data_IF_238152855410
#
_entry.id   IF_238152855410
#
_cell.length_a   1.000
_cell.length_b   1.000
_cell.length_c   1.000
_cell.angle_alpha   90.00
_cell.angle_beta   90.00
_cell.angle_gamma   90.00
#
_symmetry.space_group_name_H-M   'P 1'
#
loop_
_entity.id
_entity.type
_entity.pdbx_description
1 polymer ?
#
# COMPACT_ATOMS: atom_id res chain seq x y z
N UNK A 1 10.30 17.15 16.10
CA UNK A 1 9.18 16.41 16.17
C UNK A 1 9.04 16.81 14.72
N UNK A 2 9.29 15.70 13.43
CA UNK A 2 8.76 15.69 12.35
C UNK A 2 7.37 15.48 12.29
N UNK A 3 6.54 16.11 11.19
CA UNK A 3 4.85 16.24 11.04
C UNK A 3 4.92 15.11 10.14
N UNK A 4 3.32 13.99 10.10
CA UNK A 4 2.97 13.77 9.30
C UNK A 4 3.29 14.02 7.95
N UNK A 5 2.99 15.63 7.61
CA UNK A 5 3.33 16.10 6.28
C UNK A 5 4.29 16.28 5.61
N UNK A 6 5.54 16.56 6.79
CA UNK A 6 7.21 16.35 6.73
C UNK A 6 7.52 14.90 6.28
N UNK A 7 7.38 14.17 6.88
CA UNK A 7 6.98 12.55 6.84
C UNK A 7 6.60 12.00 4.70
N UNK A 8 5.39 12.27 4.79
CA UNK A 8 5.03 12.53 3.42
C UNK A 8 5.87 13.17 2.28
N UNK A 9 5.91 14.09 2.50
CA UNK A 9 6.44 15.21 1.55
C UNK A 9 8.18 14.52 1.74
N UNK A 10 8.92 14.34 2.59
CA UNK A 10 10.23 13.52 2.42
C UNK A 10 10.27 12.36 1.57
N UNK A 11 9.18 11.36 1.75
CA UNK A 11 9.17 9.96 1.30
C UNK A 11 9.27 10.20 -0.33
N UNK A 12 7.85 11.33 -0.87
CA UNK A 12 7.71 11.62 -2.04
C UNK A 12 9.25 12.19 -2.89
N UNK A 13 9.90 12.81 -1.86
CA UNK A 13 11.01 13.26 -2.46
C UNK A 13 12.09 12.26 -3.10
N UNK A 14 12.47 11.38 -2.17
CA UNK A 14 13.02 10.12 -2.19
C UNK A 14 12.60 9.26 -3.43
N UNK A 15 11.46 9.49 -3.44
CA UNK A 15 10.52 8.34 -4.80
C UNK A 15 11.00 8.87 -5.96
N UNK A 16 10.43 10.53 -5.96
CA UNK A 16 10.92 11.19 -7.39
C UNK A 16 12.29 11.30 -7.48
N UNK A 17 13.34 11.23 -6.57
CA UNK A 17 14.38 11.31 -6.81
C UNK A 17 14.54 9.80 -7.74
N UNK A 18 14.84 8.81 -7.74
CA UNK A 18 14.14 7.35 -7.63
C UNK A 18 13.86 7.45 -8.99
N UNK A 19 12.38 7.78 -9.54
CA UNK A 19 11.87 7.39 -10.86
C UNK A 19 12.28 8.91 -12.21
N UNK A 20 13.06 9.72 -11.66
CA UNK A 20 13.51 10.78 -12.46
C UNK A 20 14.81 9.65 -13.34
N UNK A 21 15.55 8.82 -12.55
CA UNK A 21 16.39 8.36 -13.03
C UNK A 21 16.20 7.03 -13.97
N UNK A 22 14.61 6.32 -13.30
CA UNK A 22 14.46 5.26 -13.58
C UNK A 22 13.08 5.37 -14.35
N UNK A 23 12.73 5.76 -15.40
CA UNK A 23 11.74 6.78 -16.08
C UNK A 23 10.49 5.77 -16.69
N UNK A 24 11.18 4.11 -16.77
CA UNK A 24 10.04 2.83 -17.22
C UNK A 24 9.00 2.08 -16.18
N UNK A 25 9.20 2.86 -15.32
CA UNK A 25 8.42 2.13 -14.14
C UNK A 25 7.35 3.42 -13.21
N UNK A 26 6.10 3.27 -14.00
CA UNK A 26 4.97 4.24 -13.50
C UNK A 26 4.27 3.76 -12.03
N UNK A 27 5.29 3.07 -11.17
CA UNK A 27 4.50 2.78 -9.71
C UNK A 27 5.12 3.32 -8.94
N UNK A 28 4.29 4.84 -9.48
CA UNK A 28 4.81 5.64 -8.13
C UNK A 28 3.81 5.06 -6.64
N UNK A 29 4.50 4.97 -5.51
CA UNK A 29 3.91 4.25 -4.23
C UNK A 29 3.35 5.38 -3.35
N UNK A 30 4.22 6.52 -3.61
CA UNK A 30 4.41 7.64 -2.48
C UNK A 30 2.76 7.52 -1.87
N UNK A 31 1.79 7.58 -2.69
CA UNK A 31 0.23 7.86 -2.25
C UNK A 31 0.13 6.57 -1.46
N UNK A 32 0.10 5.45 -1.60
CA UNK A 32 -0.15 4.16 -0.80
C UNK A 32 0.92 4.17 0.20
N UNK A 33 1.83 4.81 0.67
CA UNK A 33 2.64 5.12 1.80
C UNK A 33 2.21 6.23 2.59
N UNK A 34 1.89 7.84 1.76
CA UNK A 34 0.96 8.81 2.47
C UNK A 34 -0.01 7.56 3.14
N UNK A 35 -1.11 7.07 2.71
CA UNK A 35 -2.09 6.66 3.10
C UNK A 35 -1.84 5.28 4.47
N UNK A 36 -0.41 4.77 4.10
CA UNK A 36 0.21 4.43 5.20
C UNK A 36 0.20 5.06 6.52
N UNK A 37 1.57 5.93 6.49
CA UNK A 37 1.86 7.01 7.37
C UNK A 37 0.61 7.47 8.15
N UNK A 38 -0.56 7.45 7.44
CA UNK A 38 -1.99 8.56 8.18
C UNK A 38 -2.66 7.54 8.54
N UNK A 39 -1.99 6.38 8.55
CA UNK A 39 -3.01 5.64 9.64
C UNK A 39 -4.22 5.18 8.67
N UNK A 40 -4.43 5.30 7.54
CA UNK A 40 -5.53 4.99 6.73
C UNK A 40 -5.62 3.47 5.80
N UNK A 41 -4.43 3.04 5.86
CA UNK A 41 -4.09 1.65 5.32
C UNK A 41 -2.85 1.51 6.22
N UNK A 42 -3.22 -0.14 6.78
CA UNK A 42 -1.99 -0.30 7.55
C UNK A 42 -0.72 -0.82 6.97
N UNK A 43 -0.65 -0.98 5.68
CA UNK A 43 0.28 -1.72 5.04
C UNK A 43 -0.07 -1.91 3.43
N UNK A 44 1.73 -1.30 2.77
CA UNK A 44 1.93 -1.28 1.34
C UNK A 44 2.45 -2.22 1.32
N UNK A 45 1.97 -2.69 0.05
CA UNK A 45 2.88 -3.83 -0.93
C UNK A 45 3.79 -3.17 -1.50
N UNK A 46 4.94 -3.89 -2.08
CA UNK A 46 6.22 -3.15 -2.68
C UNK A 46 7.00 -4.47 -3.95
N UNK A 47 5.85 -4.64 -4.73
CA UNK A 47 6.41 -5.75 -5.61
C UNK A 47 6.92 -5.00 -6.97
N UNK A 48 8.04 -5.04 -7.11
CA UNK A 48 8.87 -4.45 -8.44
C UNK A 48 9.59 -6.12 -9.45
N UNK A 49 9.32 -5.74 -10.76
CA UNK A 49 10.30 -7.06 -11.09
C UNK A 49 12.00 -7.34 -10.82
N UNK A 50 12.75 -7.99 -10.95
CA UNK A 50 13.90 -8.51 -10.78
C UNK A 50 14.69 -7.72 -9.79
N UNK A 51 15.82 -7.07 -10.55
CA UNK A 51 16.62 -6.30 -9.52
C UNK A 51 16.08 -4.84 -9.19
N UNK A 52 15.59 -4.67 -9.70
CA UNK A 52 14.82 -3.44 -9.68
C UNK A 52 13.83 -3.14 -7.94
N UNK A 53 13.60 -3.84 -7.32
CA UNK A 53 13.12 -3.91 -5.72
C UNK A 53 14.40 -3.72 -4.76
N UNK A 54 15.80 -4.49 -5.36
CA UNK A 54 16.78 -4.53 -4.75
C UNK A 54 17.36 -2.71 -4.76
N UNK A 55 17.28 -2.29 -5.92
CA UNK A 55 17.13 -0.80 -6.06
C UNK A 55 16.58 0.49 -5.71
N UNK A 56 15.26 0.00 -5.93
CA UNK A 56 13.98 0.67 -5.14
C UNK A 56 14.72 0.57 -3.47
N UNK A 57 14.55 -0.07 -3.14
CA UNK A 57 15.02 -0.37 -1.62
C UNK A 57 16.42 0.02 -1.20
N UNK A 58 17.54 0.34 -2.12
CA UNK A 58 18.92 1.08 -1.40
C UNK A 58 18.59 2.67 -1.73
N UNK A 59 17.99 2.87 -3.02
CA UNK A 59 17.48 4.77 -2.93
C UNK A 59 16.49 5.02 -2.73
N UNK A 60 15.71 4.51 -2.40
CA UNK A 60 14.59 4.94 -1.35
C UNK A 60 13.74 4.79 0.02
N UNK A 61 14.01 3.15 0.31
CA UNK A 61 13.31 3.37 1.94
C UNK A 61 14.14 2.51 2.99
N UNK A 62 15.34 2.56 2.43
CA UNK A 62 16.44 2.18 3.39
C UNK A 62 16.87 3.54 3.93
N UNK A 63 17.13 4.76 3.22
CA UNK A 63 17.76 6.01 3.34
C UNK A 63 16.46 6.56 3.83
N UNK A 64 15.29 6.66 3.20
CA UNK A 64 14.21 7.33 4.23
C UNK A 64 14.16 7.09 5.56
N UNK A 65 14.38 5.17 5.71
CA UNK A 65 14.12 4.72 7.05
C UNK A 65 15.01 5.22 8.01
N UNK A 66 15.92 5.52 7.21
CA UNK A 66 17.55 6.10 8.17
C UNK A 66 17.50 7.34 8.32
N UNK A 67 16.94 8.04 7.67
CA UNK A 67 16.52 9.65 8.03
C UNK A 67 15.30 9.89 9.29
N UNK A 68 14.38 8.89 9.07
CA UNK A 68 13.08 9.34 10.04
C UNK A 68 13.51 8.37 11.35
N UNK A 69 14.23 7.51 11.78
CA UNK A 69 14.86 6.35 12.67
C UNK A 69 13.51 7.10 14.05
N UNK A 70 14.23 8.35 14.04
CA UNK A 70 13.60 8.71 15.52
C UNK A 70 12.45 8.94 15.75
N UNK A 71 11.94 9.67 14.59
CA UNK A 71 10.62 10.38 13.86
C UNK A 71 9.18 9.36 14.10
N UNK A 72 9.64 8.03 14.06
CA UNK A 72 8.74 7.23 13.49
C UNK A 72 8.35 6.21 14.79
N UNK A 73 8.47 7.18 15.75
CA UNK A 73 8.06 6.47 16.94
C UNK A 73 6.67 5.67 17.21
N UNK A 74 5.46 6.70 16.20
CA UNK A 74 4.05 6.20 16.11
C UNK A 74 3.99 5.48 14.83
N UNK A 75 4.84 4.99 13.72
CA UNK A 75 5.18 4.10 12.32
C UNK A 75 6.04 3.59 12.75
N UNK A 76 5.66 2.37 13.13
CA UNK A 76 6.98 0.98 12.94
C UNK A 76 7.27 0.46 11.43
N UNK A 77 7.71 1.55 10.28
CA UNK A 77 7.47 0.89 9.48
C UNK A 77 8.59 -0.40 9.43
N UNK A 78 8.02 -2.05 8.83
CA UNK A 78 8.76 -2.86 8.82
C UNK A 78 8.58 -3.26 7.77
N UNK A 79 9.62 -3.15 7.00
CA UNK A 79 10.07 -4.41 5.96
C UNK A 79 9.86 -5.92 6.17
N UNK A 80 8.75 -6.28 5.83
CA UNK A 80 8.54 -7.66 5.79
C UNK A 80 8.81 -8.58 4.33
N UNK A 81 10.65 -9.34 4.18
CA UNK A 81 10.59 -10.12 3.44
C UNK A 81 9.95 -11.19 3.10
N UNK A 82 8.26 -11.80 2.65
CA UNK A 82 8.23 -13.12 2.38
C UNK A 82 8.19 -13.24 1.01
N UNK A 83 7.90 -14.02 0.71
CA UNK A 83 7.06 -14.79 -0.50
C UNK A 83 5.71 -15.13 -0.70
N UNK A 84 5.47 -13.80 -1.08
CA UNK A 84 3.70 -14.43 -1.04
C UNK A 84 3.41 -15.19 -2.30
N UNK A 85 2.66 -16.06 -2.26
CA UNK A 85 2.19 -17.03 -3.12
C UNK A 85 0.30 -16.60 -3.53
N UNK A 86 0.16 -15.98 -4.66
CA UNK A 86 -1.24 -15.71 -5.06
C UNK A 86 -1.15 -15.39 -6.76
N UNK A 87 -2.11 -16.06 -7.01
CA UNK A 87 -2.41 -15.81 -8.66
C UNK A 87 -1.49 -15.08 -8.99
N UNK A 88 -2.12 -13.70 -8.84
CA UNK A 88 -1.60 -12.12 -8.92
C UNK A 88 -0.15 -11.74 -9.20
N UNK A 89 0.54 -12.41 -7.65
CA UNK A 89 1.80 -12.20 -7.35
C UNK A 89 2.45 -13.83 -7.43
N UNK A 90 2.21 -14.48 -8.79
CA UNK A 90 2.84 -15.68 -9.25
C UNK A 90 4.41 -15.57 -9.73
N UNK A 91 4.78 -14.24 -10.15
CA UNK A 91 6.04 -13.94 -10.59
C UNK A 91 6.61 -13.16 -9.80
N UNK A 92 6.11 -12.77 -8.58
CA UNK A 92 7.41 -11.82 -7.33
C UNK A 92 8.16 -12.23 -6.91
N UNK A 93 9.24 -12.15 -7.02
CA UNK A 93 10.52 -13.20 -6.60
C UNK A 93 10.50 -12.73 -4.92
N UNK A 94 10.26 -11.38 -4.60
CA UNK A 94 9.86 -10.98 -3.09
C UNK A 94 9.41 -9.77 -2.97
N UNK A 95 8.52 -9.97 -2.00
CA UNK A 95 7.33 -8.48 -1.55
C UNK A 95 7.83 -8.21 -0.56
N UNK A 96 7.68 -6.77 -0.38
CA UNK A 96 8.06 -6.11 0.68
C UNK A 96 6.80 -5.01 1.41
N UNK A 97 6.32 -5.26 2.94
CA UNK A 97 5.27 -4.84 3.35
C UNK A 97 6.00 -3.35 3.79
N UNK A 98 5.53 -2.78 3.88
CA UNK A 98 5.75 -1.44 4.85
C UNK A 98 4.53 -1.30 5.88
N UNK A 99 4.60 -1.70 7.00
CA UNK A 99 3.20 -1.88 7.93
C UNK A 99 3.71 -0.55 8.64
N UNK A 100 1.87 -0.09 9.05
CA UNK A 100 1.96 1.01 10.16
C UNK A 100 1.21 0.42 11.03
N UNK A 101 2.17 0.28 12.54
CA UNK A 101 1.60 -0.42 13.84
C UNK A 101 0.69 0.48 14.81
N UNK A 102 0.72 1.90 14.43
CA UNK A 102 -0.74 2.21 14.72
C UNK A 102 -1.86 2.46 14.28
N UNK A 103 -1.94 2.16 12.95
CA UNK A 103 -3.21 2.00 12.56
C UNK A 103 -3.63 0.40 12.52
N UNK A 104 -3.12 -0.01 13.55
CA UNK A 104 -3.64 -1.51 13.75
C UNK A 104 -4.59 -1.14 15.05
N UNK A 105 -4.84 -0.04 15.65
CA UNK A 105 -5.62 0.55 16.88
C UNK A 105 -6.88 0.97 16.41
N UNK A 106 -6.99 1.40 15.17
CA UNK A 106 -8.06 2.68 15.23
C UNK A 106 -8.56 2.62 13.57
N UNK A 107 -9.52 2.26 13.68
CA UNK A 107 -10.76 2.94 12.86
C UNK A 107 -11.52 2.39 11.24
N UNK A 108 -11.34 1.41 10.68
CA UNK A 108 -11.93 0.74 9.50
C UNK A 108 -12.30 -0.54 9.68
N UNK A 109 -11.77 -1.79 10.21
CA UNK A 109 -12.01 -3.20 10.34
C UNK A 109 -12.63 -3.15 11.77
N UNK A 110 -13.14 -2.83 12.50
CA UNK A 110 -13.98 -2.64 13.70
C UNK A 110 -12.86 -3.84 14.30
N UNK A 111 -13.39 -4.08 15.65
CA UNK A 111 -12.66 -5.30 16.40
C UNK A 111 -12.26 -6.43 15.63
N UNK A 112 -12.12 -6.46 14.65
CA UNK A 112 -11.68 -7.85 14.01
C UNK A 112 -10.60 -8.77 13.80
N UNK A 113 -10.53 -10.17 14.66
CA UNK A 113 -9.64 -10.71 14.99
C UNK A 113 -8.92 -11.39 13.71
N UNK A 114 -9.80 -11.30 12.42
CA UNK A 114 -8.80 -11.65 11.39
C UNK A 114 -7.60 -10.30 10.84
N UNK A 115 -8.20 -9.49 10.89
CA UNK A 115 -7.36 -8.61 11.03
C UNK A 115 -6.41 -8.19 11.81
N UNK A 116 -6.63 -8.22 12.88
CA UNK A 116 -5.36 -8.94 14.34
C UNK A 116 -4.45 -10.03 13.83
N UNK A 117 -5.21 -11.19 13.44
CA UNK A 117 -4.09 -12.02 13.06
C UNK A 117 -3.33 -11.48 11.28
N UNK A 118 -4.13 -11.46 10.50
CA UNK A 118 -3.17 -10.65 9.33
C UNK A 118 -1.58 -10.05 9.88
N UNK A 119 -2.22 -9.01 10.49
CA UNK A 119 -1.04 -8.26 11.18
C UNK A 119 -0.11 -8.72 12.26
N UNK A 120 -0.57 -9.69 13.06
CA UNK A 120 0.07 -10.67 13.73
C UNK A 120 1.49 -11.43 12.95
N UNK A 121 0.71 -12.18 11.33
CA UNK A 121 1.37 -12.88 10.54
C UNK A 121 2.85 -11.64 10.35
N UNK A 122 2.16 -10.57 9.52
CA UNK A 122 3.36 -9.44 9.38
C UNK A 122 4.50 -9.22 10.32
N UNK A 123 3.66 -9.07 11.72
CA UNK A 123 4.50 -8.35 12.77
C UNK A 123 5.48 -9.07 13.26
N UNK A 124 5.36 -10.81 13.31
CA UNK A 124 6.82 -11.39 13.46
C UNK A 124 7.54 -10.93 13.70
N UNK A 125 8.64 -10.98 15.09
CA UNK A 125 10.19 -10.53 15.13
C UNK A 125 10.89 -11.50 14.72
N UNK A 126 11.47 -11.21 13.67
CA UNK A 126 13.10 -11.98 13.22
C UNK A 126 13.98 -11.91 14.85
N UNK A 127 13.41 -12.43 15.48
CA UNK A 127 14.51 -12.81 16.71
C UNK A 127 15.48 -14.21 16.79
N UNK A 128 14.92 -15.23 15.58
CA UNK A 128 15.50 -16.09 15.39
C UNK A 128 16.38 -16.65 14.32
N UNK A 129 17.62 -17.33 14.41
CA UNK A 129 18.41 -17.30 13.07
C UNK A 129 18.27 -18.45 11.93
N UNK A 130 17.03 -18.65 11.81
CA UNK A 130 16.12 -19.76 11.13
C UNK A 130 15.89 -18.63 9.69
N UNK A 131 15.54 -19.39 8.37
CA UNK A 131 14.92 -18.61 7.42
C UNK A 131 13.26 -18.37 7.94
N UNK A 132 13.16 -17.19 7.36
CA UNK A 132 11.79 -16.83 8.20
C UNK A 132 10.59 -17.79 7.78
N UNK A 133 9.32 -18.33 8.32
CA UNK A 133 8.44 -19.03 7.74
C UNK A 133 7.89 -18.24 7.08
N UNK A 134 7.43 -19.26 5.95
CA UNK A 134 7.23 -18.70 4.64
C UNK A 134 5.83 -18.15 4.46
N UNK A 135 4.94 -16.93 4.38
CA UNK A 135 3.61 -16.66 4.48
C UNK A 135 3.40 -16.70 3.38
N UNK A 136 2.24 -17.74 3.65
CA UNK A 136 1.12 -18.29 2.83
C UNK A 136 0.31 -17.14 2.51
N UNK A 137 0.14 -16.52 1.76
CA UNK A 137 -1.78 -15.67 1.65
C UNK A 137 -2.27 -16.97 0.79
N UNK A 138 -3.09 -17.76 0.99
CA UNK A 138 -4.00 -18.57 0.55
C UNK A 138 -5.29 -18.01 -0.22
N UNK A 139 -5.85 -16.71 0.52
CA UNK A 139 -6.72 -16.53 -0.21
C UNK A 139 -6.42 -14.88 -0.68
N UNK A 140 -6.99 -14.39 -2.05
CA UNK A 140 -7.13 -13.19 -2.68
C UNK A 140 -7.72 -12.26 -1.85
N UNK A 141 -8.55 -12.59 -1.15
CA UNK A 141 -9.68 -12.02 -0.25
C UNK A 141 -9.17 -11.31 0.93
N UNK A 142 -8.22 -11.64 1.75
CA UNK A 142 -7.20 -11.85 2.96
C UNK A 142 -5.92 -10.56 2.41
N UNK A 143 -5.60 -10.97 1.09
CA UNK A 143 -4.48 -10.30 0.47
C UNK A 143 -4.95 -9.03 0.59
N UNK A 144 -6.21 -8.88 -0.35
CA UNK A 144 -7.52 -7.76 -0.33
C UNK A 144 -7.28 -6.58 0.65
N UNK A 145 -8.01 -7.33 2.18
CA UNK A 145 -7.97 -6.76 3.44
C UNK A 145 -7.06 -6.29 3.83
N UNK A 146 -5.50 -7.64 3.64
CA UNK A 146 -4.30 -6.41 4.26
C UNK A 146 -3.93 -5.14 3.19
N UNK A 147 -4.02 -5.00 2.14
CA UNK A 147 -3.63 -4.14 1.79
C UNK A 147 -4.90 -2.97 1.73
N UNK A 148 -5.92 -3.26 2.56
CA UNK A 148 -7.21 -2.18 2.50
C UNK A 148 -7.70 -1.60 1.56
N UNK A 149 -7.84 -3.03 0.29
CA UNK A 149 -8.53 -2.91 -1.12
C UNK A 149 -10.18 -2.64 -0.81
N UNK A 150 -10.75 -1.91 -1.03
CA UNK A 150 -12.92 -2.08 -1.20
C UNK A 150 -13.14 -2.86 -2.04
N UNK A 151 -12.14 -3.20 -3.36
CA UNK A 151 -12.51 -4.36 -4.27
C UNK A 151 -11.78 -5.47 -4.14
N UNK A 152 -12.15 -6.51 -4.62
CA UNK A 152 -11.54 -8.14 -4.74
C UNK A 152 -10.82 -7.98 -5.83
N UNK A 153 -9.65 -8.88 -5.45
CA UNK A 153 -9.38 -9.28 -6.59
C UNK A 153 -9.80 -10.26 -7.70
N UNK A 154 -9.37 -10.46 -9.05
CA UNK A 154 -10.06 -11.27 -9.89
C UNK A 154 -10.05 -12.33 -9.63
N UNK A 155 -11.01 -13.44 -10.07
CA UNK A 155 -10.92 -14.92 -9.36
C UNK A 155 -10.82 -15.34 -10.88
N UNK A 156 -10.49 -15.04 -11.81
CA UNK A 156 -10.38 -15.36 -13.16
C UNK A 156 -10.34 -14.57 -14.16
N UNK A 157 -9.69 -15.15 -15.59
CA UNK A 157 -9.31 -13.93 -16.60
C UNK A 157 -10.63 -13.25 -17.24
N UNK A 158 -12.17 -13.99 -16.94
CA UNK A 158 -12.97 -13.73 -17.38
C UNK A 158 -13.67 -12.12 -16.72
N UNK A 159 -13.04 -12.21 -15.25
CA UNK A 159 -13.60 -11.25 -14.42
C UNK A 159 -12.39 -9.79 -14.88
N UNK A 160 -11.57 -10.42 -15.38
CA UNK A 160 -10.23 -9.19 -15.60
C UNK A 160 -11.61 -8.27 -16.59
N UNK A 161 -11.27 -8.68 -17.60
CA UNK A 161 -11.98 -7.98 -19.16
C UNK A 161 -13.81 -6.94 -18.28
N UNK A 162 -14.12 -7.18 -16.99
CA UNK A 162 -15.09 -6.71 -16.47
C UNK A 162 -14.92 -5.48 -15.30
N UNK A 163 -13.56 -5.72 -15.24
CA UNK A 163 -12.76 -4.50 -13.93
C UNK A 163 -12.75 -3.29 -14.48
N UNK A 164 -13.33 -2.44 -13.48
CA UNK A 164 -13.03 -0.61 -13.97
C UNK A 164 -11.71 -0.64 -13.32
N UNK A 165 -10.73 0.67 -14.03
CA UNK A 165 -9.71 0.91 -13.24
C UNK A 165 -10.66 2.09 -11.92
N UNK A 166 -9.57 2.35 -10.97
CA UNK A 166 -9.94 2.96 -9.73
C UNK A 166 -8.87 3.76 -9.64
N UNK A 167 -9.00 4.97 -9.55
CA UNK A 167 -7.57 5.88 -8.81
C UNK A 167 -8.34 6.87 -7.74
N UNK A 168 -7.56 6.80 -6.69
CA UNK A 168 -7.75 8.32 -6.10
C UNK A 168 -6.76 9.10 -6.53
N UNK A 169 -7.26 10.55 -6.47
CA UNK A 169 -5.81 11.66 -6.98
C UNK A 169 -5.87 12.63 -6.33
N UNK A 170 -5.27 13.79 -5.72
CA UNK A 170 -5.15 15.23 -5.49
C UNK A 170 -5.84 16.02 -6.49
N UNK A 171 -6.76 16.15 -6.29
CA UNK A 171 -7.42 17.19 -7.14
C UNK A 171 -6.40 18.66 -7.86
N UNK A 172 -6.38 19.55 -6.81
CA UNK A 172 -5.52 20.58 -7.44
C UNK A 172 -4.45 20.41 -7.83
N UNK A 173 -3.50 19.13 -7.58
CA UNK A 173 -2.20 18.77 -8.74
C UNK A 173 -2.12 17.86 -9.37
N UNK A 174 -3.59 16.94 -9.47
CA UNK A 174 -3.89 15.82 -10.68
C UNK A 174 -3.41 14.73 -10.54
N UNK A 175 -2.23 14.67 -9.21
CA UNK A 175 -1.33 13.73 -9.11
C UNK A 175 -1.75 12.20 -8.99
N UNK A 176 -1.90 11.18 -9.04
CA UNK A 176 -2.40 10.07 -8.60
C UNK A 176 -1.66 9.51 -7.34
N UNK A 177 -2.95 9.01 -6.45
CA UNK A 177 -2.20 8.29 -5.36
C UNK A 177 -1.98 7.17 -4.88
N UNK A 178 -3.01 6.59 -5.29
CA UNK A 178 -3.17 5.29 -5.65
C UNK A 178 -3.80 4.59 -6.93
N UNK A 179 -4.24 3.51 -6.94
CA UNK A 179 -4.67 2.70 -8.33
C UNK A 179 -4.87 1.78 -7.74
N UNK A 180 -6.09 0.90 -8.01
CA UNK A 180 -6.74 -0.34 -7.92
C UNK A 180 -7.56 -0.86 -8.90
N UNK A 181 -7.98 -1.81 -9.03
CA UNK A 181 -9.35 -2.59 -9.98
C UNK A 181 -10.43 -2.76 -9.25
N UNK A 182 -11.57 -3.06 -9.67
CA UNK A 182 -12.83 -3.13 -9.03
C UNK A 182 -13.99 -3.46 -9.38
N UNK A 183 -14.97 -4.61 -9.04
CA UNK A 183 -15.98 -4.60 -10.29
C UNK A 183 -16.61 -3.84 -10.54
N UNK A 184 -17.87 -3.51 -11.00
CA UNK A 184 -18.84 -2.78 -11.74
C UNK A 184 -20.08 -3.22 -10.08
N UNK A 185 -20.63 -4.09 -9.45
CA UNK A 185 -21.09 -4.42 -8.36
C UNK A 185 -20.48 -4.02 -6.93
N UNK A 186 -19.34 -3.45 -7.19
CA UNK A 186 -18.36 -3.32 -5.86
C UNK A 186 -18.28 -1.47 -5.73
N UNK A 187 -18.98 -0.69 -6.31
CA UNK A 187 -18.85 0.87 -6.75
C UNK A 187 -19.35 1.46 -5.76
N UNK A 188 -20.29 0.92 -5.24
CA UNK A 188 -20.85 1.46 -3.62
C UNK A 188 -19.72 1.02 -2.60
N UNK A 189 -19.24 -0.37 -2.57
CA UNK A 189 -18.23 0.34 -1.18
C UNK A 189 -16.80 0.64 -1.81
N UNK A 190 -16.63 1.08 -2.76
CA UNK A 190 -15.69 2.01 -3.26
C UNK A 190 -15.77 3.14 -2.75
N UNK A 191 -17.20 3.55 -3.29
CA UNK A 191 -17.38 5.21 -2.73
C UNK A 191 -17.45 5.29 -1.51
N UNK A 192 -17.75 4.16 -0.76
CA UNK A 192 -17.81 4.55 0.77
C UNK A 192 -16.34 4.67 1.34
N UNK A 193 -15.55 3.39 1.01
CA UNK A 193 -14.10 3.47 1.24
C UNK A 193 -13.43 5.12 0.90
N UNK A 194 -13.41 5.17 -0.45
CA UNK A 194 -13.30 7.12 -1.14
C UNK A 194 -13.62 7.91 -0.02
N UNK A 195 -14.89 8.05 0.30
CA UNK A 195 -15.27 9.13 1.11
C UNK A 195 -14.56 8.74 2.73
N UNK A 196 -14.42 7.72 3.19
CA UNK A 196 -13.47 7.72 4.33
C UNK A 196 -12.29 8.19 4.03
N UNK A 197 -11.68 7.91 3.18
CA UNK A 197 -9.99 8.34 3.19
C UNK A 197 -9.93 10.09 2.40
N UNK A 198 -11.07 10.49 2.45
CA UNK A 198 -10.99 11.73 1.75
C UNK A 198 -11.51 13.16 2.64
N UNK A 199 -12.53 12.16 3.65
CA UNK A 199 -12.66 12.77 4.76
C UNK A 199 -11.79 13.14 5.62
N UNK A 200 -10.40 11.88 5.98
CA UNK A 200 -9.78 11.81 6.64
C UNK A 200 -8.43 12.84 6.38
N UNK A 201 -7.87 12.63 4.93
CA UNK A 201 -6.87 13.17 4.53
C UNK A 201 -7.49 14.68 4.08
N UNK A 202 -8.34 15.52 4.10
CA UNK A 202 -9.10 16.57 4.36
C UNK A 202 -7.99 17.51 5.24
N UNK A 203 -7.81 17.42 6.34
CA UNK A 203 -7.14 18.63 7.24
C UNK A 203 -5.72 18.71 7.07
N UNK A 204 -5.17 17.96 6.05
CA UNK A 204 -3.92 17.71 5.77
C UNK A 204 -4.05 18.90 4.45
N UNK A 205 -5.00 19.24 3.79
CA UNK A 205 -4.74 20.07 2.50
C UNK A 205 -4.91 19.30 1.08
N UNK A 206 -5.23 17.92 1.40
CA UNK A 206 -5.08 16.83 0.49
C UNK A 206 -7.00 16.77 -0.17
N UNK A 207 -7.00 17.26 -1.50
CA UNK A 207 -8.46 17.21 -1.79
C UNK A 207 -8.71 16.28 -3.06
N UNK A 208 -9.01 15.13 -2.32
CA UNK A 208 -9.57 13.66 -2.74
C UNK A 208 -10.24 13.57 -3.53
N UNK A 209 -9.82 13.04 -5.04
CA UNK A 209 -10.89 13.01 -6.11
C UNK A 209 -11.14 11.48 -6.43
N UNK A 210 -11.73 10.75 -7.49
CA UNK A 210 -11.88 9.59 -7.12
C UNK A 210 -12.60 9.42 -8.57
N UNK A 211 -11.95 8.87 -9.67
CA UNK A 211 -11.82 8.09 -10.42
C UNK A 211 -12.72 6.43 -10.84
N UNK A 212 -13.49 6.14 -11.44
CA UNK A 212 -14.24 4.94 -11.47
C UNK A 212 -14.42 5.13 -12.90
N UNK A 213 -13.90 3.80 -13.78
CA UNK A 213 -13.96 3.60 -15.34
C UNK A 213 -13.91 2.26 -15.48
N UNK A 214 -14.50 1.89 -16.68
CA UNK A 214 -13.55 0.78 -17.91
C UNK A 214 -12.05 1.04 -18.38
N UNK A 215 -11.34 0.41 -18.16
CA UNK A 215 -9.64 0.53 -19.14
C UNK A 215 -10.29 1.08 -20.31
N UNK A 216 -9.78 2.23 -20.73
CA UNK A 216 -9.70 2.50 -22.07
C UNK A 216 -8.66 1.62 -23.07
N UNK A 217 -8.74 0.93 -23.82
CA UNK A 217 -7.86 -0.41 -24.61
C UNK A 217 -7.99 1.05 -25.51
#
# INVERSE_FOLDING_TARGET
>A
MTTLQQLVQSYRHYESQYFRTHPQHDSYLYGEVAFCLMGLKPTVLVDFPGDVLAQYMTAVIDPWLQAHHDDNQGVLLRVVHRQLRSPELDSAQAVVFLVNTTCASKAMHGDDEDWRRLLRLLLVREDRPSPPPLMVIEDEDDLARLLDYPGRLPRSADELDTMHEVAYYDQPTQTVLTTFAAQLDQHAHVQHHFRAYRDAVAPMGIDLGLIFRRPTI
#
